data_IF_334780951769
#
_entry.id   IF_334780951769
#
_cell.length_a   1.000
_cell.length_b   1.000
_cell.length_c   1.000
_cell.angle_alpha   90.00
_cell.angle_beta   90.00
_cell.angle_gamma   90.00
#
_symmetry.space_group_name_H-M   'P 1'
#
loop_
_entity.id
_entity.type
_entity.pdbx_description
1 polymer ?
#
# COMPACT_ATOMS: atom_id res chain seq x y z
N UNK A 1 42.52 11.05 21.52
CA UNK A 1 41.35 12.06 20.86
C UNK A 1 40.85 12.33 19.37
N UNK A 2 41.21 11.21 18.31
CA UNK A 2 40.86 10.68 17.62
C UNK A 2 39.49 9.93 17.71
N UNK A 3 39.02 9.13 18.75
CA UNK A 3 37.68 8.27 18.30
C UNK A 3 36.68 9.21 18.92
N UNK A 4 36.46 10.29 18.78
CA UNK A 4 35.89 11.42 19.15
C UNK A 4 34.87 11.24 17.53
N UNK A 5 35.70 11.96 17.06
CA UNK A 5 35.82 12.25 15.27
C UNK A 5 35.01 11.36 14.58
N UNK A 6 35.90 9.62 15.07
CA UNK A 6 35.21 8.47 14.20
C UNK A 6 33.90 8.36 15.10
N UNK A 7 33.44 8.58 16.40
CA UNK A 7 32.49 8.35 16.56
C UNK A 7 31.21 9.53 15.98
N UNK A 8 31.56 10.30 16.22
CA UNK A 8 30.22 11.31 15.41
C UNK A 8 30.04 10.55 13.93
N UNK A 9 31.08 10.59 12.92
CA UNK A 9 30.99 10.16 11.83
C UNK A 9 30.38 8.82 11.94
N UNK A 10 30.53 8.08 12.49
CA UNK A 10 29.61 6.99 12.93
C UNK A 10 28.57 7.11 12.86
N UNK A 11 27.99 7.55 13.51
CA UNK A 11 26.69 8.35 14.18
C UNK A 11 26.04 9.37 13.50
N UNK A 12 26.66 10.12 12.42
CA UNK A 12 26.23 10.76 11.37
C UNK A 12 25.63 9.97 9.96
N UNK A 13 26.79 9.41 10.27
CA UNK A 13 26.25 7.89 8.75
C UNK A 13 24.55 7.10 9.27
N UNK A 14 24.83 6.47 10.30
CA UNK A 14 23.88 5.81 10.82
C UNK A 14 22.36 6.60 10.95
N UNK A 15 22.77 7.99 11.35
CA UNK A 15 21.26 8.91 11.22
C UNK A 15 20.68 9.21 9.87
N UNK A 16 21.74 9.47 9.02
CA UNK A 16 21.92 9.55 7.09
C UNK A 16 21.06 8.06 6.67
N UNK A 17 21.70 7.30 7.10
CA UNK A 17 21.29 5.89 6.43
C UNK A 17 19.96 5.61 7.01
N UNK A 18 19.69 5.83 7.90
CA UNK A 18 18.09 5.82 8.51
C UNK A 18 17.08 6.49 8.17
N UNK A 19 17.20 8.11 7.59
CA UNK A 19 16.70 8.92 6.89
C UNK A 19 16.26 8.79 5.63
N UNK A 20 17.88 7.96 4.58
CA UNK A 20 17.59 7.57 3.27
C UNK A 20 16.27 6.57 3.22
N UNK A 21 16.78 5.36 4.27
CA UNK A 21 15.40 4.15 4.29
C UNK A 21 14.20 4.55 4.53
N UNK A 22 13.85 5.37 5.60
CA UNK A 22 12.78 6.43 5.90
C UNK A 22 12.01 6.79 4.42
N UNK A 23 12.52 7.86 3.92
CA UNK A 23 12.40 8.53 2.86
C UNK A 23 12.25 7.45 1.45
N UNK A 24 12.83 6.52 1.02
CA UNK A 24 12.33 5.58 0.28
C UNK A 24 11.61 4.89 0.38
N UNK A 25 11.18 4.31 1.92
CA UNK A 25 9.60 3.56 2.57
C UNK A 25 8.73 4.34 2.26
N UNK A 26 8.94 5.60 2.30
CA UNK A 26 7.57 6.78 2.29
C UNK A 26 7.42 6.69 0.68
N UNK A 27 8.24 6.71 -0.38
CA UNK A 27 8.39 6.70 -1.56
C UNK A 27 7.52 5.97 -2.33
N UNK A 28 8.13 4.83 -1.82
CA UNK A 28 7.95 3.51 -2.30
C UNK A 28 6.16 2.98 -2.65
N UNK A 29 5.32 4.15 -2.20
CA UNK A 29 3.76 4.13 -2.31
C UNK A 29 3.38 2.76 -1.66
N UNK A 30 4.05 2.07 -0.15
CA UNK A 30 3.62 1.23 0.90
C UNK A 30 1.83 1.70 1.17
N UNK A 31 2.21 3.23 1.13
CA UNK A 31 0.59 3.48 1.48
C UNK A 31 -0.63 3.62 0.35
N UNK A 32 -0.59 3.38 -0.74
CA UNK A 32 -1.55 3.51 -1.93
C UNK A 32 -2.37 2.18 -1.25
N UNK A 33 -2.59 1.17 -0.86
CA UNK A 33 -3.40 0.26 -0.01
C UNK A 33 -4.07 0.70 1.27
N UNK A 34 -4.35 2.47 1.02
CA UNK A 34 -5.62 3.46 1.88
C UNK A 34 -7.06 3.00 1.39
N UNK A 35 -7.05 1.78 1.07
CA UNK A 35 -8.29 1.54 0.95
C UNK A 35 -8.69 0.43 1.50
N UNK A 36 -9.11 0.49 2.84
CA UNK A 36 -9.52 -0.98 3.46
C UNK A 36 -10.54 -2.04 3.00
N UNK A 37 -10.17 -3.49 2.86
CA UNK A 37 -11.02 -4.06 2.32
C UNK A 37 -11.84 -4.43 2.53
N UNK A 38 -12.29 -4.18 4.06
CA UNK A 38 -13.76 -3.91 4.54
C UNK A 38 -14.56 -2.92 4.01
N UNK A 39 -14.16 -1.56 3.15
CA UNK A 39 -14.70 -0.75 2.51
C UNK A 39 -15.16 -1.26 1.24
N UNK A 40 -14.53 -1.77 0.36
CA UNK A 40 -14.33 -2.61 -0.71
C UNK A 40 -15.72 -3.21 -0.36
N UNK A 41 -15.88 -4.20 0.63
CA UNK A 41 -16.30 -5.31 0.25
C UNK A 41 -18.00 -4.91 1.07
N UNK A 42 -18.10 -3.62 1.69
CA UNK A 42 -19.30 -3.24 1.92
C UNK A 42 -19.97 -2.55 0.43
N UNK A 43 -19.58 -1.73 -0.20
CA UNK A 43 -20.07 -1.24 -0.98
C UNK A 43 -20.11 -2.53 -2.85
N UNK A 44 -19.48 -3.48 -3.17
CA UNK A 44 -19.59 -5.05 -3.74
C UNK A 44 -20.90 -5.23 -3.30
N UNK A 45 -21.36 -5.44 -2.22
CA UNK A 45 -22.72 -5.83 -2.18
C UNK A 45 -24.19 -5.22 -3.07
N UNK A 46 -23.91 -3.84 -3.14
CA UNK A 46 -24.67 -3.41 -3.97
C UNK A 46 -24.50 -3.52 -5.60
N UNK A 47 -24.08 -4.93 -6.16
CA UNK A 47 -24.49 -5.05 -7.31
C UNK A 47 -25.73 -4.69 -7.98
N UNK A 48 -26.28 -3.99 -8.86
CA UNK A 48 -27.52 -3.75 -9.58
C UNK A 48 -27.81 -4.79 -10.01
N UNK A 49 -28.58 -5.97 -9.79
CA UNK A 49 -29.08 -7.02 -10.07
C UNK A 49 -29.56 -6.87 -11.28
N UNK A 50 -28.11 -7.95 -11.78
CA UNK A 50 -28.30 -8.00 -13.24
C UNK A 50 -29.75 -8.54 -13.98
N UNK A 51 -30.52 -8.02 -14.67
CA UNK A 51 -31.29 -8.62 -15.03
C UNK A 51 -31.74 -9.77 -15.89
N UNK A 52 -32.29 -10.83 -14.82
CA UNK A 52 -32.46 -11.88 -14.94
C UNK A 52 -32.96 -12.00 -16.50
N UNK A 53 -32.51 -12.59 -17.46
CA UNK A 53 -32.70 -12.76 -19.13
C UNK A 53 -33.42 -14.06 -18.25
N UNK A 54 -34.68 -14.01 -18.54
CA UNK A 54 -35.54 -14.84 -18.79
C UNK A 54 -35.12 -15.78 -19.65
N UNK A 55 -35.55 -16.94 -18.84
CA UNK A 55 -35.70 -18.44 -20.19
C UNK A 55 -36.56 -17.73 -21.88
N UNK A 56 -35.69 -18.82 -22.71
CA UNK A 56 -36.39 -18.81 -23.91
C UNK A 56 -35.90 -20.04 -24.61
N UNK A 57 -36.34 -21.38 -24.06
CA UNK A 57 -36.86 -22.11 -24.66
C UNK A 57 -37.40 -22.22 -26.22
N UNK A 58 -37.06 -21.93 -27.30
CA UNK A 58 -37.15 -22.24 -28.54
C UNK A 58 -36.80 -22.78 -29.39
N UNK A 59 -36.95 -24.83 -29.60
CA UNK A 59 -36.77 -25.00 -30.87
C UNK A 59 -35.29 -25.27 -31.57
N UNK A 60 -34.72 -26.33 -31.50
CA UNK A 60 -34.51 -27.37 -32.33
C UNK A 60 -34.32 -28.70 -32.26
#
# INVERSE_FOLDING_TARGET
>A
MYIIFLMIAVSVSVAAAFLVAFLWAVRSGQYDDDYTPAVRMLFDNETPAKPARKDDKSTS
#
